data_IF_312288343485
#
_entry.id   IF_312288343485
#
_cell.length_a   1.000
_cell.length_b   1.000
_cell.length_c   1.000
_cell.angle_alpha   90.00
_cell.angle_beta   90.00
_cell.angle_gamma   90.00
#
_symmetry.space_group_name_H-M   'P 1'
#
loop_
_entity.id
_entity.type
_entity.pdbx_description
1 polymer ?
#
# COMPACT_ATOMS: atom_id res chain seq x y z
N UNK A 1 -4.17 27.81 -24.98
CA UNK A 1 -4.08 28.53 -25.33
C UNK A 1 -2.14 28.88 -25.99
N UNK A 2 -1.82 28.92 -26.92
CA UNK A 2 -0.67 29.45 -27.29
C UNK A 2 -0.45 30.91 -27.64
N UNK A 3 1.29 31.44 -27.48
CA UNK A 3 1.51 32.93 -27.63
C UNK A 3 1.36 33.04 -29.57
N UNK A 4 2.45 33.42 -29.72
CA UNK A 4 2.56 34.39 -31.37
C UNK A 4 3.48 33.18 -31.65
N UNK A 5 4.93 32.88 -30.89
CA UNK A 5 5.50 31.34 -30.91
C UNK A 5 5.37 30.14 -30.56
N UNK A 6 3.95 30.03 -30.55
CA UNK A 6 3.75 28.44 -30.70
C UNK A 6 3.62 27.84 -29.16
N UNK A 7 4.03 28.49 -27.70
CA UNK A 7 4.32 28.39 -26.77
C UNK A 7 3.34 28.16 -25.76
N UNK A 8 3.14 27.18 -25.14
CA UNK A 8 1.39 27.13 -24.46
C UNK A 8 1.45 28.12 -23.13
N UNK A 9 0.26 28.90 -23.18
CA UNK A 9 0.45 30.33 -21.96
C UNK A 9 -0.59 29.87 -20.47
N UNK A 10 -2.18 29.25 -21.40
CA UNK A 10 -3.20 29.09 -20.87
C UNK A 10 -3.74 27.84 -21.04
N UNK A 11 -4.07 26.84 -20.25
CA UNK A 11 -4.95 25.25 -20.23
C UNK A 11 -6.05 25.90 -20.07
N UNK A 12 -7.33 25.59 -20.72
CA UNK A 12 -8.71 26.15 -20.80
C UNK A 12 -9.30 24.65 -21.30
N UNK A 13 -9.99 24.64 -19.55
CA UNK A 13 -10.89 23.15 -19.98
C UNK A 13 -11.86 23.15 -20.66
N UNK A 14 -11.62 22.18 -21.50
CA UNK A 14 -12.94 22.24 -22.41
C UNK A 14 -14.37 21.09 -22.17
N UNK A 15 -15.13 21.31 -22.20
CA UNK A 15 -16.50 20.22 -21.79
C UNK A 15 -16.51 19.19 -23.07
N UNK A 16 -16.27 17.86 -22.22
CA UNK A 16 -16.49 16.63 -23.32
C UNK A 16 -17.69 16.89 -23.92
N UNK A 17 -19.05 17.22 -23.77
CA UNK A 17 -19.95 16.92 -24.55
C UNK A 17 -20.24 17.74 -25.51
N UNK A 18 -19.44 18.79 -25.55
CA UNK A 18 -19.22 19.57 -26.40
C UNK A 18 -17.95 20.37 -27.42
N UNK A 19 -17.59 19.00 -27.36
CA UNK A 19 -15.75 19.14 -27.84
C UNK A 19 -16.15 17.48 -28.60
N UNK A 20 -15.55 17.50 -29.91
CA UNK A 20 -15.49 16.57 -30.83
C UNK A 20 -14.72 16.65 -31.80
N UNK A 21 -14.09 15.33 -31.72
CA UNK A 21 -12.46 15.10 -32.52
C UNK A 21 -13.12 14.34 -33.88
N UNK A 22 -12.47 15.04 -35.17
CA UNK A 22 -13.00 14.82 -36.06
C UNK A 22 -11.49 14.72 -37.00
N UNK A 23 -11.48 14.09 -38.25
CA UNK A 23 -10.27 14.16 -39.34
C UNK A 23 -10.93 14.69 -40.21
N UNK A 24 -9.74 15.67 -41.25
CA UNK A 24 -10.08 16.24 -42.16
C UNK A 24 -10.49 14.88 -43.33
N UNK A 25 -10.59 15.74 -44.62
CA UNK A 25 -9.96 14.81 -45.29
C UNK A 25 -8.51 14.43 -46.43
N UNK A 26 -7.86 15.51 -45.18
CA UNK A 26 -6.38 14.68 -45.64
C UNK A 26 -5.86 14.27 -44.94
N UNK A 27 -6.78 13.25 -43.70
CA UNK A 27 -6.65 12.33 -42.74
C UNK A 27 -6.02 13.45 -41.07
N UNK A 28 -6.19 14.45 -41.61
CA UNK A 28 -5.47 15.36 -40.36
C UNK A 28 -6.25 15.73 -38.90
N UNK A 29 -5.94 15.35 -38.18
CA UNK A 29 -7.22 15.58 -36.72
C UNK A 29 -7.33 17.03 -36.16
N UNK A 30 -8.48 17.31 -35.73
CA UNK A 30 -9.12 18.74 -35.30
C UNK A 30 -10.25 18.23 -34.17
N UNK A 31 -10.47 19.24 -33.72
CA UNK A 31 -11.00 19.70 -32.56
C UNK A 31 -12.16 20.24 -32.72
N UNK A 32 -13.85 20.00 -32.78
CA UNK A 32 -14.51 20.86 -33.17
C UNK A 32 -15.03 21.18 -31.83
N UNK A 33 -15.29 22.62 -31.23
CA UNK A 33 -16.04 22.76 -29.76
C UNK A 33 -17.16 23.89 -30.01
N UNK A 34 -18.40 23.87 -29.43
CA UNK A 34 -19.83 23.87 -29.80
C UNK A 34 -19.61 24.94 -28.02
N UNK A 35 -19.34 25.83 -27.85
CA UNK A 35 -19.37 26.48 -26.76
C UNK A 35 -20.99 27.29 -26.44
N UNK A 36 -21.52 27.59 -27.14
CA UNK A 36 -22.92 28.24 -27.58
C UNK A 36 -23.61 27.81 -28.73
N UNK A 37 -25.01 27.78 -28.10
CA UNK A 37 -25.33 27.08 -29.32
C UNK A 37 -25.67 27.79 -30.89
N UNK A 38 -25.02 27.04 -31.63
CA UNK A 38 -25.12 27.65 -33.73
C UNK A 38 -23.59 28.06 -33.42
N UNK A 39 -22.75 28.50 -31.90
CA UNK A 39 -21.30 28.47 -32.36
C UNK A 39 -20.44 27.47 -32.86
N UNK A 40 -19.48 27.53 -33.61
CA UNK A 40 -18.52 26.15 -33.44
C UNK A 40 -17.19 27.10 -34.03
N UNK A 41 -16.35 26.65 -32.82
CA UNK A 41 -15.03 26.95 -33.26
C UNK A 41 -13.90 25.23 -33.30
N UNK A 42 -13.33 25.28 -34.71
CA UNK A 42 -12.10 24.08 -34.95
C UNK A 42 -11.28 25.14 -34.36
N UNK A 43 -10.08 23.93 -33.33
CA UNK A 43 -9.01 23.73 -32.99
C UNK A 43 -8.29 22.39 -33.66
N UNK A 44 -7.20 22.88 -33.95
CA UNK A 44 -5.88 21.87 -34.80
C UNK A 44 -5.28 21.21 -33.33
N UNK A 45 -4.83 19.64 -33.84
CA UNK A 45 -4.78 19.07 -32.79
C UNK A 45 -3.73 19.64 -31.78
N UNK A 46 -2.82 19.97 -32.18
CA UNK A 46 -1.68 20.28 -31.34
C UNK A 46 -2.19 21.28 -30.41
N UNK A 47 -2.97 22.05 -30.79
CA UNK A 47 -3.89 22.74 -29.35
C UNK A 47 -4.76 22.36 -28.54
N UNK A 48 -5.11 21.12 -28.32
CA UNK A 48 -5.73 20.88 -27.44
C UNK A 48 -5.24 19.31 -26.83
N UNK A 49 -4.96 19.36 -25.62
CA UNK A 49 -4.42 18.26 -24.71
C UNK A 49 -5.79 17.18 -24.54
N UNK A 50 -5.70 15.91 -24.96
CA UNK A 50 -6.80 15.12 -24.84
C UNK A 50 -6.45 13.60 -24.50
N UNK A 51 -6.83 13.82 -22.99
CA UNK A 51 -6.71 12.44 -22.09
C UNK A 51 -7.33 11.59 -22.75
N UNK A 52 -7.04 10.21 -23.18
CA UNK A 52 -7.68 9.49 -23.96
C UNK A 52 -8.02 8.48 -23.08
N UNK A 53 -9.44 8.01 -22.54
CA UNK A 53 -9.61 6.70 -22.12
C UNK A 53 -8.72 5.16 -22.60
N UNK A 54 -9.85 3.94 -22.59
CA UNK A 54 -9.36 3.03 -22.99
C UNK A 54 -10.35 2.82 -24.30
N UNK A 55 -9.43 2.58 -26.00
CA UNK A 55 -10.19 2.49 -26.87
C UNK A 55 -9.26 1.78 -28.09
N UNK A 56 -9.73 1.36 -28.57
CA UNK A 56 -8.92 0.41 -29.95
C UNK A 56 -8.32 0.91 -30.90
N UNK A 57 -8.60 2.05 -31.31
CA UNK A 57 -7.65 2.82 -32.32
C UNK A 57 -6.76 3.96 -32.03
N UNK A 58 -6.90 4.16 -30.81
CA UNK A 58 -6.32 4.97 -29.77
C UNK A 58 -6.79 6.27 -30.85
N UNK A 59 -7.65 6.48 -31.17
CA UNK A 59 -8.25 7.45 -31.85
C UNK A 59 -9.38 8.96 -31.00
N UNK A 60 -10.21 7.95 -30.25
CA UNK A 60 -11.18 8.52 -29.52
C UNK A 60 -11.44 7.12 -28.20
N UNK A 61 -11.28 7.58 -26.48
CA UNK A 61 -11.52 6.66 -25.71
C UNK A 61 -13.14 6.23 -25.80
N UNK A 62 -13.57 5.19 -25.54
CA UNK A 62 -14.65 4.54 -25.27
C UNK A 62 -15.55 5.06 -24.11
N UNK A 63 -16.81 5.39 -24.55
CA UNK A 63 -17.71 5.85 -23.71
C UNK A 63 -17.93 4.31 -22.74
N UNK A 64 -17.89 4.22 -21.43
CA UNK A 64 -17.33 2.84 -20.69
C UNK A 64 -18.61 2.99 -20.03
N UNK A 65 -19.54 4.15 -19.70
CA UNK A 65 -20.84 4.08 -19.18
C UNK A 65 -21.79 4.00 -20.24
N UNK A 66 -21.56 3.81 -21.65
CA UNK A 66 -22.50 3.10 -22.42
C UNK A 66 -22.04 1.99 -22.82
N UNK A 67 -20.86 1.55 -22.37
CA UNK A 67 -20.03 -0.20 -22.72
C UNK A 67 -21.33 -0.74 -21.40
N UNK A 68 -20.89 -0.43 -20.81
CA UNK A 68 -21.85 -0.78 -19.28
C UNK A 68 -23.11 -0.83 -18.78
N UNK A 69 -24.10 0.09 -19.89
CA UNK A 69 -25.13 0.93 -19.52
C UNK A 69 -26.35 -0.65 -18.71
N UNK A 70 -25.88 -1.74 -19.40
CA UNK A 70 -26.52 -2.67 -18.68
C UNK A 70 -26.88 -2.66 -17.35
N UNK A 71 -25.41 -3.19 -16.75
CA UNK A 71 -25.15 -3.12 -15.32
C UNK A 71 -25.34 -1.91 -14.34
N UNK A 72 -25.15 -0.74 -15.58
CA UNK A 72 -25.76 0.36 -14.53
C UNK A 72 -27.14 0.68 -14.36
N UNK A 73 -27.87 0.45 -15.54
CA UNK A 73 -29.64 -0.30 -15.81
C UNK A 73 -29.96 -1.28 -14.96
N UNK A 74 -29.48 -2.11 -14.38
CA UNK A 74 -29.50 -3.29 -13.64
C UNK A 74 -29.53 -2.52 -11.87
N UNK A 75 -28.25 -1.88 -11.86
CA UNK A 75 -28.41 -1.47 -10.62
C UNK A 75 -29.57 -0.12 -10.38
N UNK A 76 -29.89 0.96 -10.95
CA UNK A 76 -30.85 1.08 -10.76
C UNK A 76 -31.86 0.86 -11.14
N UNK A 77 -32.51 -0.25 -11.50
CA UNK A 77 -33.65 -1.12 -11.62
C UNK A 77 -33.82 -1.40 -10.14
N UNK A 78 -32.88 -2.33 -9.72
CA UNK A 78 -32.55 -2.98 -8.19
C UNK A 78 -33.17 -2.18 -7.27
N UNK A 79 -32.22 -0.54 -7.44
CA UNK A 79 -33.03 0.44 -6.09
C UNK A 79 -34.03 1.02 -6.44
N UNK A 80 -35.00 0.92 -7.44
CA UNK A 80 -36.32 1.41 -7.94
C UNK A 80 -37.28 -0.27 -7.34
N UNK A 81 -37.13 -0.79 -7.69
CA UNK A 81 -37.49 -2.23 -7.30
C UNK A 81 -37.38 -2.28 -5.28
N UNK A 82 -36.43 -1.54 -4.57
CA UNK A 82 -36.40 -2.47 -3.52
C UNK A 82 -36.89 -0.19 -2.93
N UNK A 83 -36.96 0.94 -3.59
CA UNK A 83 -37.41 2.15 -3.32
C UNK A 83 -38.93 1.81 -3.10
N UNK A 84 -40.01 0.74 -4.28
CA UNK A 84 -41.08 0.21 -4.31
C UNK A 84 -41.72 -0.29 -3.57
N UNK A 85 -40.79 -1.51 -3.02
CA UNK A 85 -40.84 -2.57 -2.03
C UNK A 85 -40.98 -1.94 -0.83
N UNK A 86 -40.45 -1.06 -0.70
CA UNK A 86 -40.00 -0.32 1.15
C UNK A 86 -40.96 0.62 1.08
N UNK A 87 -41.72 1.42 0.12
CA UNK A 87 -42.81 2.29 -0.14
C UNK A 87 -43.89 1.63 0.11
N UNK A 88 -44.07 0.42 -0.25
CA UNK A 88 -45.40 -0.11 0.15
C UNK A 88 -46.05 -0.43 -1.56
N UNK A 89 -45.41 -0.46 -2.27
CA UNK A 89 -45.67 -0.17 -3.89
C UNK A 89 -45.40 -1.85 -4.76
N UNK A 90 -44.65 -2.39 -4.29
CA UNK A 90 -44.51 -3.49 -5.10
C UNK A 90 -45.14 -4.71 -4.77
N UNK A 91 -45.52 -4.65 -3.31
CA UNK A 91 -46.18 -6.15 -3.13
C UNK A 91 -47.65 -5.78 -2.31
N UNK A 92 -48.93 -6.27 -3.16
CA UNK A 92 -50.22 -6.44 -1.81
C UNK A 92 -49.31 -7.14 -0.59
N UNK A 93 -49.97 -6.53 0.55
CA UNK A 93 -48.64 -6.69 1.81
C UNK A 93 -50.25 -7.70 2.09
N UNK A 94 -51.21 -8.33 1.67
CA UNK A 94 -52.33 -9.11 1.35
C UNK A 94 -53.43 -8.57 0.52
N UNK A 95 -54.56 -9.99 0.49
CA UNK A 95 -55.71 -9.96 0.29
C UNK A 95 -56.89 -9.22 1.18
N UNK A 96 -57.88 -9.09 1.07
CA UNK A 96 -59.03 -8.77 1.62
C UNK A 96 -59.88 -9.84 1.11
N UNK A 97 -60.77 -10.84 1.65
CA UNK A 97 -61.34 -11.79 1.39
C UNK A 97 -62.63 -11.44 2.06
N UNK A 98 -63.96 -11.14 1.67
CA UNK A 98 -64.80 -11.36 1.88
C UNK A 98 -65.97 -12.18 1.70
N UNK A 99 -66.50 -12.71 2.61
CA UNK A 99 -67.11 -14.22 2.44
C UNK A 99 -68.46 -14.02 1.61
N UNK A 100 -68.58 -12.99 0.61
CA UNK A 100 -70.21 -12.47 0.07
C UNK A 100 -69.85 -11.51 -1.00
N UNK A 101 -70.43 -11.96 -2.28
CA UNK A 101 -70.46 -10.64 -3.04
C UNK A 101 -70.68 -9.09 -2.54
N UNK A 102 -69.97 -8.53 -3.15
CA UNK A 102 -69.96 -6.89 -2.57
C UNK A 102 -70.46 -6.48 -4.13
N UNK A 103 -71.83 -5.85 -3.54
CA UNK A 103 -71.88 -4.51 -4.51
C UNK A 103 -70.96 -3.70 -4.97
N UNK A 104 -70.59 -2.64 -6.43
CA UNK A 104 -70.07 -1.67 -6.82
C UNK A 104 -69.83 -0.45 -5.37
N UNK A 105 -70.87 0.29 -5.26
CA UNK A 105 -70.89 1.23 -4.17
C UNK A 105 -69.91 0.53 -2.77
N UNK A 106 -70.36 -0.60 -2.30
CA UNK A 106 -69.61 -1.08 -1.12
C UNK A 106 -68.14 -1.28 -1.09
N UNK A 107 -67.77 -2.18 -2.44
CA UNK A 107 -66.72 -2.22 -3.01
C UNK A 107 -65.21 -1.14 -2.68
N UNK A 108 -66.30 0.00 -3.36
CA UNK A 108 -65.42 1.36 -3.72
C UNK A 108 -65.27 2.16 -2.25
N UNK A 109 -65.81 2.09 -1.28
CA UNK A 109 -66.29 2.70 -0.09
C UNK A 109 -65.07 1.83 0.43
N UNK A 110 -64.94 0.48 0.86
CA UNK A 110 -64.15 -0.57 1.50
C UNK A 110 -62.52 -0.40 0.97
N UNK A 111 -62.06 -0.03 -0.40
CA UNK A 111 -61.14 0.08 -1.14
C UNK A 111 -60.80 1.39 -0.60
N UNK A 112 -61.45 2.65 -0.70
CA UNK A 112 -61.18 4.12 0.26
C UNK A 112 -61.12 4.13 1.50
N UNK A 113 -61.40 3.62 2.29
CA UNK A 113 -61.71 3.41 3.67
C UNK A 113 -60.25 2.36 3.97
N UNK A 114 -60.12 1.37 3.20
CA UNK A 114 -58.89 0.63 3.62
C UNK A 114 -57.55 1.57 2.80
N UNK A 115 -57.32 2.23 2.09
CA UNK A 115 -56.34 2.84 1.11
C UNK A 115 -56.06 4.22 2.35
N UNK A 116 -56.95 4.96 2.77
CA UNK A 116 -57.07 5.73 3.96
C UNK A 116 -56.64 5.34 5.26
N UNK A 117 -56.62 4.51 6.05
CA UNK A 117 -56.30 3.81 7.14
C UNK A 117 -54.88 2.72 7.30
N UNK A 118 -54.85 2.42 6.27
CA UNK A 118 -53.32 1.42 6.21
C UNK A 118 -52.72 1.73 4.78
N UNK A 119 -52.83 2.91 3.83
CA UNK A 119 -52.14 3.29 2.90
C UNK A 119 -51.11 4.11 3.32
N UNK A 120 -49.57 4.12 2.54
CA UNK A 120 -48.76 5.38 2.83
C UNK A 120 -48.05 4.51 4.00
N UNK A 121 -46.63 5.00 4.51
CA UNK A 121 -45.69 5.21 5.45
C UNK A 121 -46.39 5.68 6.92
N UNK A 122 -46.71 6.73 6.87
CA UNK A 122 -47.40 7.21 7.82
C UNK A 122 -49.04 6.34 8.95
N UNK A 123 -49.13 5.33 8.21
CA UNK A 123 -50.51 4.45 8.45
C UNK A 123 -50.00 3.20 8.89
N UNK A 124 -48.49 2.96 8.83
CA UNK A 124 -47.71 1.62 9.34
C UNK A 124 -48.31 1.07 10.78
N UNK A 125 -48.34 -0.06 11.16
CA UNK A 125 -48.23 -0.41 12.36
C UNK A 125 -49.62 0.11 13.11
N UNK A 126 -50.85 0.97 12.16
CA UNK A 126 -52.23 0.75 12.69
C UNK A 126 -52.57 -0.57 12.43
N UNK A 127 -53.34 -1.19 13.78
CA UNK A 127 -54.22 -1.99 13.63
C UNK A 127 -55.39 -1.82 12.83
N UNK A 128 -55.18 -3.38 11.78
CA UNK A 128 -56.60 -3.31 11.00
C UNK A 128 -57.70 -3.65 11.65
N UNK A 129 -59.01 -3.56 11.67
CA UNK A 129 -60.37 -3.93 12.26
C UNK A 129 -60.85 -4.10 10.66
N UNK A 130 -61.87 -5.76 10.95
CA UNK A 130 -62.03 -6.42 9.78
C UNK A 130 -63.54 -6.07 9.70
N UNK A 131 -64.69 -5.81 9.38
CA UNK A 131 -65.76 -6.02 9.85
C UNK A 131 -66.77 -7.43 9.07
N UNK A 132 -67.83 -7.69 9.36
CA UNK A 132 -68.93 -8.75 8.62
C UNK A 132 -67.89 -10.31 8.09
N UNK A 133 -66.66 -10.31 8.98
CA UNK A 133 -66.05 -12.44 8.66
C UNK A 133 -65.33 -12.04 7.68
N UNK A 134 -64.88 -10.74 7.13
CA UNK A 134 -63.67 -10.20 6.40
C UNK A 134 -62.37 -11.19 7.11
N UNK A 135 -61.51 -11.65 6.19
CA UNK A 135 -60.15 -11.81 6.47
C UNK A 135 -59.36 -11.40 5.61
N UNK A 136 -58.17 -10.99 6.47
CA UNK A 136 -56.67 -10.64 5.77
C UNK A 136 -56.06 -12.25 5.64
N UNK A 137 -55.69 -11.98 3.96
CA UNK A 137 -54.55 -13.32 3.99
C UNK A 137 -53.42 -12.25 3.21
N UNK A 138 -52.11 -12.20 4.68
CA UNK A 138 -50.60 -11.99 3.91
C UNK A 138 -50.64 -12.65 2.67
N UNK A 139 -50.08 -11.98 1.43
CA UNK A 139 -49.27 -12.31 0.46
C UNK A 139 -47.63 -11.82 0.18
N UNK A 140 -47.51 -11.00 1.47
CA UNK A 140 -46.24 -10.57 1.34
C UNK A 140 -45.01 -11.79 1.19
N UNK A 141 -43.98 -11.53 0.42
CA UNK A 141 -42.75 -11.99 0.31
C UNK A 141 -41.74 -11.55 1.74
N UNK A 142 -40.98 -12.32 2.32
CA UNK A 142 -40.52 -11.40 4.27
C UNK A 142 -39.38 -11.09 3.64
N UNK A 143 -38.83 -9.51 3.48
CA UNK A 143 -38.01 -8.96 2.90
C UNK A 143 -36.74 -9.72 3.35
N UNK A 144 -36.45 -10.00 4.47
CA UNK A 144 -35.00 -11.19 4.70
C UNK A 144 -34.94 -12.29 3.62
N UNK A 145 -35.79 -12.90 3.37
CA UNK A 145 -35.32 -13.61 2.11
C UNK A 145 -35.58 -13.30 0.54
N UNK A 146 -35.55 -12.03 0.76
CA UNK A 146 -35.46 -11.21 -0.82
C UNK A 146 -33.78 -11.17 -1.18
N UNK A 147 -32.45 -10.99 -0.66
CA UNK A 147 -31.68 -11.23 -0.37
C UNK A 147 -31.27 -9.63 -1.04
N UNK A 148 -32.03 -8.86 -1.01
CA UNK A 148 -31.47 -7.26 -1.48
C UNK A 148 -29.97 -7.11 -1.28
N UNK A 149 -30.17 -6.74 -0.17
CA UNK A 149 -28.86 -6.09 0.40
C UNK A 149 -27.42 -6.94 -0.74
N UNK A 150 -27.64 -8.15 -0.38
CA UNK A 150 -26.25 -8.92 -1.24
C UNK A 150 -26.67 -8.22 -2.27
N UNK A 151 -27.54 -8.25 -3.26
CA UNK A 151 -27.74 -7.58 -4.87
C UNK A 151 -27.19 -6.38 -4.92
N UNK A 152 -27.29 -5.61 -3.91
CA UNK A 152 -26.95 -4.46 -4.13
C UNK A 152 -25.29 -4.19 -3.29
N UNK A 153 -24.76 -5.35 -2.40
CA UNK A 153 -23.60 -5.24 -2.34
C UNK A 153 -22.55 -5.55 -3.37
N UNK A 154 -23.37 -6.89 -4.26
CA UNK A 154 -22.74 -7.14 -5.60
C UNK A 154 -22.53 -6.35 -6.67
N UNK A 155 -23.80 -5.40 -6.76
CA UNK A 155 -23.85 -4.01 -8.20
C UNK A 155 -22.41 -3.20 -7.40
N UNK A 156 -21.84 -2.94 -6.47
CA UNK A 156 -21.43 -1.86 -5.94
C UNK A 156 -20.13 -2.76 -6.36
N UNK A 157 -19.78 -4.11 -6.43
CA UNK A 157 -18.57 -4.71 -6.76
C UNK A 157 -18.46 -4.75 -8.17
N UNK A 158 -19.80 -5.04 -9.11
CA UNK A 158 -19.75 -4.70 -10.36
C UNK A 158 -19.42 -3.33 -11.43
N UNK A 159 -20.12 -2.65 -10.08
CA UNK A 159 -19.36 -0.88 -10.97
C UNK A 159 -17.94 -1.04 -10.65
N UNK A 160 -17.40 -1.02 -9.20
CA UNK A 160 -16.16 -1.08 -9.45
C UNK A 160 -15.10 -1.69 -10.30
N UNK A 161 -15.62 -2.79 -11.19
CA UNK A 161 -14.67 -3.51 -11.68
C UNK A 161 -14.73 -2.98 -12.95
N UNK A 162 -15.84 -2.23 -13.37
CA UNK A 162 -15.69 -1.29 -15.13
C UNK A 162 -14.93 -0.37 -14.73
N UNK A 163 -14.57 0.28 -13.70
CA UNK A 163 -13.81 1.13 -13.82
C UNK A 163 -12.35 0.83 -13.12
N UNK A 164 -12.08 -0.20 -12.97
CA UNK A 164 -10.73 -0.98 -12.18
C UNK A 164 -10.75 -0.73 -11.23
N UNK A 165 -11.77 -0.33 -10.35
CA UNK A 165 -11.43 0.73 -8.45
C UNK A 165 -11.46 -0.50 -7.55
N UNK A 166 -10.57 -0.86 -6.42
CA UNK A 166 -11.03 -1.75 -5.60
C UNK A 166 -12.14 -1.18 -4.59
N UNK A 167 -12.90 -2.30 -4.38
CA UNK A 167 -14.41 -1.86 -3.81
C UNK A 167 -13.91 -1.11 -2.80
N UNK A 168 -12.95 -1.26 -1.92
CA UNK A 168 -12.86 -0.54 -0.08
C UNK A 168 -12.56 0.97 -0.56
N UNK A 169 -12.03 1.71 -2.07
CA UNK A 169 -12.30 2.98 -2.15
C UNK A 169 -13.72 3.04 -2.42
N UNK A 170 -14.50 2.51 -2.17
CA UNK A 170 -15.90 2.77 -2.74
C UNK A 170 -16.83 2.56 -1.34
N UNK A 171 -15.89 2.58 -0.77
CA UNK A 171 -16.56 2.27 1.54
C UNK A 171 -16.98 0.46 1.67
N UNK A 172 -16.76 -0.25 0.48
CA UNK A 172 -17.22 -1.65 0.47
C UNK A 172 -16.03 -2.28 1.36
N UNK A 173 -16.72 -2.80 2.59
CA UNK A 173 -15.20 -2.92 3.23
C UNK A 173 -15.47 -4.52 3.91
N UNK A 174 -16.54 -5.32 3.48
CA UNK A 174 -16.80 -6.62 3.76
C UNK A 174 -15.91 -7.84 3.52
N UNK A 175 -14.55 -7.33 2.79
CA UNK A 175 -13.61 -8.53 3.30
C UNK A 175 -12.55 -7.49 3.12
N UNK A 176 -12.14 -6.95 3.79
CA UNK A 176 -10.87 -5.64 3.90
C UNK A 176 -10.70 -6.04 5.41
N UNK A 177 -9.34 -6.08 5.71
CA UNK A 177 -8.75 -6.20 6.60
C UNK A 177 -7.65 -4.88 6.95
N UNK A 178 -7.89 -4.29 8.11
CA UNK A 178 -6.49 -2.74 8.14
C UNK A 178 -4.94 -3.03 7.42
N UNK A 179 -4.76 -4.74 7.86
CA UNK A 179 -3.59 -4.82 7.39
C UNK A 179 -3.26 -4.98 5.62
N UNK A 180 -4.60 -6.09 5.31
CA UNK A 180 -4.92 -6.14 3.44
C UNK A 180 -4.75 -4.36 3.29
N UNK A 181 -5.44 -2.96 3.19
CA UNK A 181 -5.39 -2.11 3.01
C UNK A 181 -4.31 -1.34 2.62
N UNK A 182 -2.99 -1.89 2.96
CA UNK A 182 -1.88 -1.15 2.30
C UNK A 182 -1.67 -1.45 1.37
N UNK A 183 -1.54 -2.80 0.89
CA UNK A 183 -1.29 -3.47 -0.05
C UNK A 183 -2.59 -3.66 -0.94
N UNK A 184 -3.59 -3.23 -0.69
CA UNK A 184 -4.88 -2.81 -1.39
C UNK A 184 -4.88 -1.45 -2.47
N UNK A 185 -4.17 -0.80 -1.39
CA UNK A 185 -3.93 0.45 -2.02
C UNK A 185 -2.84 1.29 -2.76
N UNK A 186 -1.84 0.09 -2.84
CA UNK A 186 -0.40 0.18 -3.59
C UNK A 186 -1.25 -0.50 -4.75
N UNK A 187 -1.32 -1.61 -4.84
CA UNK A 187 -2.50 -2.50 -5.95
C UNK A 187 -3.42 -1.74 -6.61
N UNK A 188 -4.14 -0.34 -6.23
CA UNK A 188 -5.19 0.06 -7.05
C UNK A 188 -3.58 1.40 -7.66
N UNK A 189 -3.48 1.84 -7.06
CA UNK A 189 -1.99 2.79 -7.70
C UNK A 189 -1.67 1.75 -8.84
N UNK A 190 -1.03 1.18 -9.30
CA UNK A 190 -0.20 0.39 -9.65
C UNK A 190 -0.61 -0.27 -11.07
N UNK A 191 -2.12 -0.73 -10.68
CA UNK A 191 -2.96 -1.35 -11.59
C UNK A 191 -4.04 -0.73 -12.04
N UNK A 192 -4.41 0.52 -11.19
CA UNK A 192 -5.46 1.81 -11.79
C UNK A 192 -4.92 2.55 -12.06
N UNK A 193 -4.06 3.78 -11.56
CA UNK A 193 -3.92 4.95 -11.29
C UNK A 193 -2.45 5.35 -12.37
N UNK A 194 -1.54 4.01 -12.83
CA UNK A 194 -0.37 4.27 -13.23
C UNK A 194 -0.82 4.71 -14.80
N UNK A 195 -1.96 3.30 -15.24
CA UNK A 195 -2.44 3.88 -16.51
C UNK A 195 -2.38 5.56 -16.84
N UNK A 196 -3.54 5.93 -16.41
CA UNK A 196 -4.41 7.48 -16.04
C UNK A 196 -2.83 8.29 -15.96
N UNK A 197 -1.80 8.05 -15.21
CA UNK A 197 -0.98 9.12 -14.65
C UNK A 197 0.32 9.52 -16.01
N UNK A 198 0.25 7.68 -16.75
CA UNK A 198 1.23 7.98 -18.18
C UNK A 198 0.47 8.47 -19.08
N UNK A 199 -0.75 8.33 -19.06
CA UNK A 199 -1.27 8.90 -20.31
C UNK A 199 -0.89 10.31 -20.27
N UNK A 200 -1.65 10.80 -18.94
CA UNK A 200 -1.24 12.11 -18.58
C UNK A 200 0.05 12.73 -18.76
N UNK A 201 1.23 12.34 -18.49
CA UNK A 201 2.65 12.66 -18.72
C UNK A 201 2.64 12.58 -20.33
N UNK A 202 2.22 11.15 -21.26
CA UNK A 202 2.42 11.52 -22.30
C UNK A 202 1.90 12.76 -23.19
N UNK A 203 0.97 12.49 -22.83
CA UNK A 203 0.07 13.63 -23.62
C UNK A 203 0.52 15.46 -23.25
N UNK A 204 1.06 15.37 -22.12
CA UNK A 204 1.56 16.80 -22.05
C UNK A 204 3.25 16.98 -22.52
N UNK A 205 3.83 15.35 -22.11
CA UNK A 205 5.21 15.75 -22.88
C UNK A 205 5.30 16.01 -24.03
N UNK A 206 4.57 15.34 -24.84
CA UNK A 206 4.44 15.22 -26.48
C UNK A 206 3.30 17.02 -26.64
N UNK A 207 2.84 17.17 -25.90
CA UNK A 207 2.52 18.89 -26.55
C UNK A 207 2.34 20.39 -26.04
N UNK A 208 3.26 20.27 -24.58
CA UNK A 208 3.32 21.26 -23.92
C UNK A 208 4.97 21.74 -24.19
N UNK A 209 5.62 21.18 -24.80
CA UNK A 209 7.36 21.30 -24.80
C UNK A 209 7.23 21.34 -25.86
N UNK A 210 8.09 22.55 -26.59
CA UNK A 210 8.43 22.43 -27.58
C UNK A 210 9.39 21.45 -28.58
N UNK A 211 9.70 21.65 -30.01
CA UNK A 211 10.63 20.42 -29.95
C UNK A 211 12.15 20.65 -29.35
N UNK A 212 12.75 21.37 -29.04
CA UNK A 212 13.70 21.90 -28.72
C UNK A 212 13.75 21.73 -27.26
N UNK A 213 12.88 22.07 -26.82
CA UNK A 213 12.72 21.75 -24.92
C UNK A 213 12.56 20.07 -24.72
N UNK A 214 11.41 18.83 -25.45
CA UNK A 214 11.81 17.60 -25.09
C UNK A 214 12.81 16.83 -24.86
N UNK A 215 13.80 17.34 -24.72
CA UNK A 215 15.67 16.92 -24.50
C UNK A 215 15.62 17.17 -23.21
N UNK A 216 15.64 18.25 -23.20
CA UNK A 216 15.92 18.51 -21.23
C UNK A 216 14.66 18.86 -20.60
N UNK A 217 13.85 19.15 -20.88
CA UNK A 217 12.42 19.04 -20.06
C UNK A 217 11.39 18.06 -20.18
N UNK A 218 10.95 17.62 -19.03
CA UNK A 218 9.28 16.38 -19.32
C UNK A 218 8.65 16.60 -18.05
N UNK A 219 7.55 16.18 -17.58
CA UNK A 219 6.37 16.40 -16.99
C UNK A 219 6.34 15.04 -16.81
N UNK A 220 6.14 14.51 -15.32
CA UNK A 220 6.06 12.86 -14.65
C UNK A 220 5.21 13.27 -13.32
N UNK A 221 4.32 12.76 -13.19
CA UNK A 221 3.43 12.83 -11.96
C UNK A 221 4.17 11.99 -10.93
N UNK A 222 4.37 12.86 -9.27
CA UNK A 222 5.01 12.24 -8.63
C UNK A 222 4.40 11.41 -8.03
N UNK A 223 4.30 10.02 -8.35
CA UNK A 223 3.66 8.78 -7.77
C UNK A 223 4.39 8.62 -6.41
N UNK A 224 5.35 8.40 -6.26
CA UNK A 224 5.81 8.46 -5.11
C UNK A 224 5.95 8.99 -3.82
N UNK A 225 4.90 10.12 -4.21
CA UNK A 225 4.53 10.72 -2.53
C UNK A 225 3.31 9.83 -2.23
N UNK A 226 2.42 9.14 -3.14
CA UNK A 226 1.27 8.73 -2.66
C UNK A 226 1.84 7.10 -2.49
N UNK A 227 2.78 6.52 -2.72
CA UNK A 227 3.62 5.15 -1.93
C UNK A 227 4.86 5.62 -0.70
N UNK A 228 4.53 6.88 -0.36
CA UNK A 228 5.33 7.18 0.60
C UNK A 228 5.05 7.25 2.06
N UNK A 229 3.51 6.22 2.12
CA UNK A 229 2.98 5.29 3.23
C UNK A 229 3.81 4.37 3.98
N UNK A 230 4.83 3.78 3.79
CA UNK A 230 5.94 3.57 3.91
C UNK A 230 7.41 4.11 4.09
N UNK A 231 7.78 4.92 4.56
CA UNK A 231 8.97 5.37 4.55
C UNK A 231 9.88 4.95 4.61
N UNK A 232 9.67 4.00 5.75
CA UNK A 232 10.48 2.84 5.92
C UNK A 232 11.00 1.81 5.40
N UNK A 233 10.19 1.25 4.91
CA UNK A 233 10.46 0.07 3.71
C UNK A 233 11.07 1.04 2.26
N UNK A 234 10.84 2.39 2.00
CA UNK A 234 11.81 2.50 1.08
C UNK A 234 13.31 3.14 1.20
N UNK A 235 13.46 3.85 2.05
CA UNK A 235 14.47 3.85 2.91
C UNK A 235 15.23 3.24 2.85
N UNK A 236 15.03 1.62 3.55
CA UNK A 236 15.26 0.67 3.36
C UNK A 236 16.12 0.01 1.81
N UNK A 237 15.00 0.16 1.22
CA UNK A 237 14.98 -0.18 -0.58
C UNK A 237 16.44 0.37 -0.73
N UNK A 238 16.58 2.27 -0.69
CA UNK A 238 17.46 3.04 -0.83
C UNK A 238 19.07 2.50 -0.16
N UNK A 239 18.79 2.30 0.72
CA UNK A 239 20.18 1.14 1.42
C UNK A 239 20.65 0.21 1.17
N UNK A 240 20.02 -0.72 0.55
CA UNK A 240 19.86 -1.74 -0.25
C UNK A 240 21.02 -1.62 -1.56
N UNK A 241 20.28 -0.41 -2.22
CA UNK A 241 21.01 -0.30 -3.32
C UNK A 241 21.97 0.41 -3.55
N UNK A 242 22.31 1.33 -2.29
CA UNK A 242 23.13 1.81 -2.09
C UNK A 242 24.54 1.19 -1.52
N UNK A 243 24.02 -0.04 -0.79
CA UNK A 243 25.09 -0.64 -0.37
C UNK A 243 26.20 -1.81 -1.30
N UNK A 244 24.56 -2.06 -2.06
CA UNK A 244 25.09 -2.99 -3.22
C UNK A 244 25.68 -2.65 -4.26
N UNK A 245 25.83 -0.98 -4.22
CA UNK A 245 26.96 -0.45 -5.33
C UNK A 245 25.83 -0.24 -6.65
N UNK A 246 24.95 -0.54 -6.87
CA UNK A 246 23.88 0.29 -8.30
C UNK A 246 23.52 1.79 -8.30
N UNK A 247 23.35 2.09 -6.87
CA UNK A 247 22.47 3.56 -7.21
C UNK A 247 23.50 4.51 -6.00
N UNK A 248 23.92 5.49 -6.81
CA UNK A 248 24.42 6.80 -5.97
C UNK A 248 23.51 7.37 -5.51
N UNK A 249 24.31 8.78 -4.66
CA UNK A 249 23.56 9.47 -3.91
C UNK A 249 22.60 10.68 -5.05
N UNK A 250 22.88 11.09 -6.24
CA UNK A 250 22.20 11.66 -7.16
C UNK A 250 21.35 10.43 -7.56
N UNK A 251 21.29 9.39 -7.77
CA UNK A 251 20.25 8.48 -7.93
C UNK A 251 18.86 8.85 -7.14
N UNK A 252 19.25 8.33 -5.97
CA UNK A 252 18.33 8.64 -4.91
C UNK A 252 17.76 10.06 -5.38
N UNK A 253 18.44 10.94 -5.35
CA UNK A 253 17.92 12.15 -5.10
C UNK A 253 16.93 12.55 -6.30
N UNK A 254 17.40 12.07 -7.28
CA UNK A 254 16.59 12.01 -8.88
C UNK A 254 15.32 11.57 -8.69
N UNK A 255 15.48 10.11 -8.04
CA UNK A 255 14.29 9.33 -7.52
C UNK A 255 13.05 10.46 -6.69
N UNK A 256 13.92 10.73 -6.06
CA UNK A 256 13.28 11.57 -5.10
C UNK A 256 12.77 13.03 -5.71
N UNK A 257 12.91 13.19 -6.61
CA UNK A 257 12.87 14.55 -7.43
C UNK A 257 13.59 15.87 -6.44
N UNK A 258 14.66 15.35 -6.23
CA UNK A 258 15.31 16.28 -5.33
C UNK A 258 16.66 16.77 -6.20
N UNK A 259 17.35 18.28 -6.43
CA UNK A 259 18.71 18.57 -6.91
C UNK A 259 19.54 17.65 -6.59
N UNK A 260 20.18 17.38 -7.74
CA UNK A 260 21.96 16.15 -7.46
C UNK A 260 22.85 17.70 -6.45
N UNK A 261 23.85 16.53 -5.82
CA UNK A 261 24.62 17.70 -5.43
C UNK A 261 26.22 18.12 -6.16
N UNK A 262 25.98 17.86 -7.02
CA UNK A 262 26.99 18.03 -7.72
C UNK A 262 27.87 16.59 -8.16
N UNK A 263 28.88 16.54 -9.21
CA UNK A 263 29.37 15.33 -9.43
C UNK A 263 29.96 14.82 -8.03
N UNK A 264 29.71 15.15 -6.76
CA UNK A 264 30.80 14.26 -5.66
C UNK A 264 29.08 13.44 -5.11
N UNK A 265 27.93 13.54 -5.81
CA UNK A 265 26.61 12.77 -5.98
C UNK A 265 26.78 11.48 -6.62
N UNK A 266 27.54 11.37 -7.60
CA UNK A 266 27.57 10.35 -8.41
C UNK A 266 28.60 9.27 -8.41
N UNK A 267 28.68 9.01 -7.04
CA UNK A 267 29.59 7.94 -6.50
C UNK A 267 28.77 6.49 -6.50
N UNK A 268 29.27 5.68 -7.29
CA UNK A 268 28.87 4.53 -6.68
C UNK A 268 29.76 3.54 -6.07
N UNK A 269 29.00 2.67 -4.73
CA UNK A 269 29.83 2.10 -3.87
C UNK A 269 30.58 0.52 -4.60
N UNK A 270 31.24 0.31 -4.07
CA UNK A 270 32.23 -1.59 -4.73
C UNK A 270 32.02 -1.76 -3.03
N UNK A 271 30.83 -2.74 -3.35
CA UNK A 271 30.59 -3.56 -1.68
C UNK A 271 31.96 -4.61 -1.71
N UNK A 272 32.48 -4.44 -0.48
CA UNK A 272 34.22 -4.71 0.08
C UNK A 272 33.95 -6.83 -0.07
N UNK A 273 32.75 -6.80 -0.03
CA UNK A 273 32.66 -8.21 0.58
C UNK A 273 32.04 -9.12 -0.54
N UNK A 274 31.81 -9.03 -1.76
CA UNK A 274 31.52 -9.45 -3.26
C UNK A 274 32.75 -10.40 -3.78
N UNK A 275 32.62 -11.49 -3.35
CA UNK A 275 33.73 -12.65 -4.77
C UNK A 275 32.71 -12.91 -5.64
N UNK A 276 33.38 -13.27 -6.79
CA UNK A 276 32.50 -14.15 -7.52
C UNK A 276 31.99 -15.47 -6.91
N UNK A 277 30.93 -16.02 -6.58
CA UNK A 277 30.53 -17.58 -6.88
C UNK A 277 31.73 -18.35 -7.33
N UNK A 278 32.43 -18.98 -6.65
CA UNK A 278 33.66 -20.13 -6.78
C UNK A 278 34.95 -19.58 -6.76
N UNK A 279 35.03 -18.09 -6.84
CA UNK A 279 36.95 -17.71 -6.84
C UNK A 279 37.48 -17.78 -4.71
N UNK A 280 38.00 -19.09 -4.41
CA UNK A 280 39.19 -18.89 -3.40
C UNK A 280 39.61 -17.53 -3.04
N UNK A 281 39.98 -17.28 -2.11
CA UNK A 281 40.74 -15.90 -1.37
C UNK A 281 42.11 -16.12 -2.00
N UNK A 282 42.31 -15.18 -2.89
CA UNK A 282 44.22 -14.92 -3.44
C UNK A 282 44.15 -14.65 -2.35
N UNK A 283 45.49 -14.91 -1.50
CA UNK A 283 46.71 -13.81 -0.92
C UNK A 283 47.00 -13.24 -1.97
N UNK A 284 47.12 -11.83 -1.93
CA UNK A 284 47.69 -11.00 -2.14
C UNK A 284 49.11 -10.97 -1.72
N UNK A 285 49.91 -11.41 -1.05
CA UNK A 285 51.27 -11.15 -0.73
C UNK A 285 51.68 -9.99 -1.57
N UNK A 286 51.89 -8.85 -0.04
CA UNK A 286 52.35 -7.66 -0.94
C UNK A 286 54.01 -7.39 -1.19
N UNK A 287 54.35 -7.00 -2.20
CA UNK A 287 55.81 -6.84 -2.73
C UNK A 287 55.71 -5.01 -3.04
N UNK A 288 56.97 -4.57 -3.09
CA UNK A 288 57.61 -3.58 -2.97
C UNK A 288 57.00 -2.10 -2.92
N UNK A 289 58.31 -1.86 -1.67
CA UNK A 289 58.69 -0.66 -1.55
C UNK A 289 58.67 1.09 -1.42
N UNK A 290 58.64 1.78 0.06
CA UNK A 290 58.89 2.46 0.00
C UNK A 290 58.92 4.29 -0.81
N UNK A 291 57.99 4.95 -0.72
CA UNK A 291 58.07 6.33 -0.64
C UNK A 291 57.35 7.19 0.29
N UNK A 292 57.35 7.93 1.63
CA UNK A 292 56.78 9.31 1.75
C UNK A 292 55.74 9.44 2.91
N UNK A 293 55.52 9.50 4.09
CA UNK A 293 54.52 10.32 4.78
C UNK A 293 53.51 9.58 5.17
N UNK A 294 53.36 8.76 6.26
CA UNK A 294 52.48 8.88 7.12
C UNK A 294 51.58 10.29 7.88
N UNK A 295 50.43 9.67 8.29
CA UNK A 295 49.18 10.65 8.96
C UNK A 295 48.40 9.06 9.00
N UNK A 296 48.82 8.58 10.14
CA UNK A 296 47.85 7.68 10.18
C UNK A 296 47.34 7.50 12.06
N UNK A 297 46.73 8.43 12.26
CA UNK A 297 46.12 8.54 13.76
C UNK A 297 46.15 7.25 14.37
N UNK A 298 46.67 6.78 15.12
CA UNK A 298 47.12 5.87 16.26
C UNK A 298 45.53 5.87 16.97
N UNK A 299 44.51 4.94 16.76
CA UNK A 299 43.77 4.61 17.58
C UNK A 299 44.45 3.63 19.02
N UNK A 300 43.98 4.46 19.79
CA UNK A 300 44.47 4.15 21.46
C UNK A 300 43.40 3.08 21.66
N UNK A 301 44.35 2.06 21.94
CA UNK A 301 44.25 0.23 21.79
C UNK A 301 42.85 0.59 23.44
N UNK A 302 42.68 1.71 23.99
CA UNK A 302 41.84 1.82 25.23
C UNK A 302 40.48 1.59 24.96
N UNK A 303 40.34 2.53 23.48
CA UNK A 303 39.24 2.44 23.01
C UNK A 303 38.54 1.78 22.28
N UNK A 304 39.37 0.70 21.47
CA UNK A 304 39.40 -0.21 20.92
C UNK A 304 38.50 -1.21 22.52
N UNK A 305 39.15 -1.24 23.69
CA UNK A 305 38.69 -2.02 24.64
C UNK A 305 37.48 -2.04 24.92
N UNK A 306 37.67 -0.45 24.93
CA UNK A 306 35.97 0.02 25.30
C UNK A 306 35.21 -0.26 24.47
N UNK A 307 35.34 -0.39 23.62
CA UNK A 307 33.83 -0.05 22.12
C UNK A 307 33.81 -1.72 22.82
N UNK A 308 34.86 -2.65 22.42
CA UNK A 308 34.38 -4.02 22.41
C UNK A 308 33.81 -4.72 23.74
N UNK A 309 33.87 -3.79 25.13
CA UNK A 309 33.35 -4.00 26.44
C UNK A 309 31.84 -3.95 26.30
N UNK A 310 31.86 -2.32 25.92
CA UNK A 310 30.29 -2.38 25.82
C UNK A 310 28.94 -3.33 24.58
N UNK A 311 29.97 -4.15 23.47
CA UNK A 311 29.48 -4.66 23.00
C UNK A 311 29.16 -6.01 23.89
N UNK A 312 29.83 -6.80 24.54
CA UNK A 312 29.59 -7.86 25.14
C UNK A 312 28.65 -7.82 26.66
N UNK A 313 28.82 -5.89 27.06
CA UNK A 313 27.50 -5.72 28.38
C UNK A 313 26.42 -5.98 27.37
N UNK A 314 25.71 -5.33 26.19
CA UNK A 314 24.77 -5.29 25.08
C UNK A 314 24.06 -6.62 25.24
N UNK A 315 24.95 -7.65 24.94
CA UNK A 315 24.70 -8.90 24.34
C UNK A 315 24.23 -9.96 26.14
N UNK A 316 25.41 -9.88 26.99
CA UNK A 316 24.76 -9.99 28.23
C UNK A 316 23.14 -9.86 28.79
N UNK A 317 22.74 -8.55 28.09
CA UNK A 317 21.78 -7.46 28.60
C UNK A 317 20.48 -8.58 28.44
N UNK A 318 21.23 -8.53 26.87
CA UNK A 318 19.67 -9.57 26.07
C UNK A 318 19.57 -11.02 26.83
N UNK A 319 20.52 -11.92 26.69
CA UNK A 319 20.72 -12.87 27.59
C UNK A 319 19.72 -13.17 28.79
N UNK A 320 20.19 -11.74 29.66
CA UNK A 320 19.36 -11.73 30.86
C UNK A 320 18.05 -11.54 31.17
N UNK A 321 17.70 -10.29 29.94
CA UNK A 321 16.12 -9.98 30.06
C UNK A 321 15.11 -11.21 29.52
N UNK A 322 15.96 -12.19 28.53
CA UNK A 322 15.23 -13.31 28.10
C UNK A 322 14.97 -14.58 29.56
N UNK A 323 15.92 -14.95 30.39
CA UNK A 323 16.34 -15.09 31.36
C UNK A 323 15.03 -14.54 32.43
N UNK A 324 14.89 -13.31 32.47
CA UNK A 324 13.95 -13.18 33.71
C UNK A 324 12.38 -13.40 33.14
N UNK A 325 12.38 -13.51 31.91
CA UNK A 325 11.00 -13.96 31.07
C UNK A 325 10.58 -14.80 31.88
N UNK A 326 11.42 -16.23 32.04
CA UNK A 326 11.15 -17.85 32.07
C UNK A 326 10.39 -17.77 33.29
N UNK A 327 10.35 -17.28 34.76
CA UNK A 327 9.71 -17.39 35.89
C UNK A 327 10.81 -17.83 37.30
N UNK A 328 10.23 -17.70 38.44
CA UNK A 328 11.60 -17.97 39.64
C UNK A 328 11.43 -18.93 40.14
N UNK A 329 11.00 -20.38 39.18
CA UNK A 329 11.22 -21.72 39.50
C UNK A 329 12.46 -22.70 38.68
N UNK A 330 13.00 -23.20 40.09
CA UNK A 330 14.35 -23.38 39.14
C UNK A 330 14.63 -24.34 37.75
N UNK A 331 15.44 -24.12 37.38
CA UNK A 331 15.55 -24.27 36.05
C UNK A 331 15.75 -26.06 35.65
N UNK A 332 14.75 -26.57 35.21
CA UNK A 332 14.47 -27.86 34.71
C UNK A 332 15.52 -28.04 33.48
N UNK A 333 16.32 -28.90 33.66
CA UNK A 333 17.77 -29.66 32.81
C UNK A 333 17.82 -29.26 31.49
N UNK A 334 16.40 -29.86 30.95
CA UNK A 334 16.50 -29.20 29.47
C UNK A 334 16.18 -27.98 29.03
N UNK A 335 15.34 -26.84 30.09
CA UNK A 335 15.06 -25.36 29.84
C UNK A 335 16.74 -24.53 30.28
N UNK A 336 17.77 -25.55 31.12
CA UNK A 336 18.83 -25.06 31.21
C UNK A 336 19.99 -25.21 29.24
N UNK A 337 19.62 -26.62 29.34
CA UNK A 337 20.98 -26.63 28.31
C UNK A 337 20.31 -25.66 27.05
N UNK A 338 19.20 -25.51 26.52
CA UNK A 338 18.73 -24.61 26.01
C UNK A 338 19.10 -23.31 26.26
N UNK A 339 18.76 -22.59 27.24
CA UNK A 339 18.90 -21.45 27.73
C UNK A 339 20.76 -21.30 27.71
N UNK A 340 21.57 -22.18 28.13
CA UNK A 340 23.36 -22.17 28.12
C UNK A 340 23.99 -22.35 26.62
N UNK A 341 23.37 -22.93 25.60
CA UNK A 341 23.36 -23.05 24.01
C UNK A 341 23.28 -21.68 23.23
N UNK A 342 21.93 -21.08 23.73
CA UNK A 342 21.63 -19.93 23.17
C UNK A 342 22.23 -18.88 23.55
N UNK A 343 22.46 -18.86 24.82
CA UNK A 343 24.01 -17.62 25.47
C UNK A 343 24.86 -17.83 25.55
N UNK A 344 25.60 -19.25 24.95
CA UNK A 344 27.44 -19.47 23.90
C UNK A 344 27.00 -18.84 22.77
N UNK A 345 25.91 -18.97 21.82
CA UNK A 345 26.00 -18.66 20.35
C UNK A 345 26.02 -17.17 20.39
N UNK A 346 25.64 -16.34 21.03
CA UNK A 346 24.78 -14.74 20.89
C UNK A 346 26.37 -14.46 21.55
N UNK A 347 26.71 -14.88 22.73
CA UNK A 347 28.00 -14.17 23.28
C UNK A 347 29.11 -14.43 22.88
N UNK A 348 29.21 -15.27 22.14
CA UNK A 348 30.63 -16.10 21.31
C UNK A 348 31.55 -14.98 20.66
N UNK A 349 30.49 -14.58 19.47
CA UNK A 349 31.56 -14.06 18.27
C UNK A 349 31.90 -12.35 19.25
N UNK A 350 31.15 -11.79 19.87
CA UNK A 350 31.66 -10.69 20.72
C UNK A 350 32.91 -10.76 21.54
N UNK A 351 32.80 -11.73 22.14
CA UNK A 351 33.71 -12.53 23.08
C UNK A 351 35.01 -12.91 22.61
N UNK A 352 34.64 -13.37 21.29
CA UNK A 352 36.15 -14.16 20.77
C UNK A 352 36.49 -13.01 20.25
N UNK A 353 36.12 -11.84 19.30
CA UNK A 353 36.54 -10.64 18.47
C UNK A 353 37.04 -9.60 19.28
N UNK A 354 37.09 -9.87 20.82
CA UNK A 354 37.63 -9.53 21.78
C UNK A 354 39.02 -10.14 22.59
N UNK A 355 39.05 -11.62 22.71
CA UNK A 355 39.87 -12.72 22.79
C UNK A 355 40.78 -12.64 22.02
N UNK A 356 40.70 -12.76 20.67
CA UNK A 356 41.46 -12.99 19.43
C UNK A 356 42.62 -11.91 19.38
N UNK A 357 42.32 -10.43 19.87
CA UNK A 357 43.13 -9.27 19.91
C UNK A 357 44.30 -9.48 21.04
N UNK A 358 43.38 -10.27 22.09
CA UNK A 358 44.01 -10.80 23.27
C UNK A 358 45.30 -11.69 23.07
N UNK A 359 44.93 -12.48 21.68
CA UNK A 359 46.18 -13.69 21.31
C UNK A 359 45.20 -15.52 21.58
N UNK A 360 43.92 -15.11 21.77
CA UNK A 360 43.69 -15.96 22.68
C UNK A 360 43.18 -17.18 21.66
N UNK A 361 42.93 -18.69 21.25
CA UNK A 361 42.30 -19.32 21.07
C UNK A 361 40.65 -19.59 20.62
N UNK A 362 40.01 -19.64 19.76
CA UNK A 362 38.85 -19.88 19.70
C UNK A 362 38.04 -21.19 20.58
N UNK A 363 39.03 -22.02 20.77
CA UNK A 363 38.66 -23.39 21.68
C UNK A 363 38.85 -22.45 22.96
N UNK A 364 39.82 -22.09 23.51
CA UNK A 364 40.16 -21.66 24.72
C UNK A 364 38.10 -20.66 25.46
N UNK A 365 38.28 -19.54 24.36
CA UNK A 365 37.39 -18.72 24.43
C UNK A 365 36.32 -19.40 24.85
N UNK A 366 35.48 -20.59 24.08
CA UNK A 366 34.19 -21.15 24.23
C UNK A 366 34.26 -21.99 25.49
N UNK A 367 35.29 -21.93 25.70
CA UNK A 367 35.59 -22.66 27.25
C UNK A 367 35.41 -22.27 28.11
N UNK A 368 36.12 -20.82 28.16
CA UNK A 368 36.00 -20.02 29.21
C UNK A 368 34.35 -18.78 29.34
N UNK A 369 33.69 -18.87 27.93
CA UNK A 369 32.84 -18.76 28.24
C UNK A 369 31.39 -19.82 28.71
N UNK A 370 31.95 -21.05 28.34
CA UNK A 370 30.99 -21.79 28.89
C UNK A 370 30.90 -22.31 30.40
N UNK A 371 32.49 -21.89 31.11
CA UNK A 371 32.31 -21.92 32.39
C UNK A 371 31.63 -20.86 33.40
N UNK A 372 31.92 -19.67 32.62
CA UNK A 372 31.37 -18.33 33.17
C UNK A 372 29.30 -18.48 33.10
N UNK A 373 29.19 -19.00 31.84
CA UNK A 373 27.74 -18.96 31.66
C UNK A 373 27.39 -20.22 32.66
N UNK A 374 28.07 -20.93 32.72
CA UNK A 374 27.52 -22.60 33.95
C UNK A 374 27.55 -22.04 35.09
N UNK A 375 28.67 -20.75 35.39
CA UNK A 375 28.67 -20.70 37.18
C UNK A 375 27.64 -19.59 37.46
N UNK A 376 26.78 -19.01 36.15
CA UNK A 376 25.92 -18.27 36.31
C UNK A 376 24.47 -18.12 36.13
N UNK A 377 24.40 -19.03 35.15
CA UNK A 377 22.55 -19.75 34.86
C UNK A 377 22.86 -20.85 35.66
N UNK A 378 23.48 -21.80 36.52
CA UNK A 378 23.51 -22.77 36.61
C UNK A 378 22.95 -22.48 38.65
N UNK A 379 23.59 -21.50 38.97
CA UNK A 379 23.48 -20.85 40.72
C UNK A 379 22.41 -19.96 40.61
N UNK A 380 21.82 -19.53 39.23
CA UNK A 380 20.27 -19.15 39.68
C UNK A 380 20.57 -17.06 40.58
N UNK A 381 22.04 -17.22 40.14
CA UNK A 381 22.61 -15.70 40.21
C UNK A 381 21.87 -14.51 39.47
N UNK A 382 21.48 -13.72 40.11
CA UNK A 382 20.95 -12.44 39.45
C UNK A 382 22.20 -11.20 39.74
N UNK A 383 23.45 -11.95 38.65
CA UNK A 383 24.11 -10.89 38.47
C UNK A 383 24.35 -9.70 37.34
N UNK A 384 24.51 -8.69 37.42
CA UNK A 384 24.12 -7.42 36.46
C UNK A 384 25.14 -7.96 35.05
N UNK A 385 25.10 -7.24 34.22
CA UNK A 385 25.75 -7.36 32.92
C UNK A 385 26.88 -7.28 33.01
N UNK A 386 26.94 -5.75 33.77
CA UNK A 386 28.37 -5.50 33.76
C UNK A 386 29.45 -5.81 34.60
N UNK A 387 28.71 -6.53 35.43
CA UNK A 387 29.70 -7.86 36.55
C UNK A 387 30.01 -8.84 35.41
N UNK A 388 29.24 -9.89 35.33
CA UNK A 388 29.60 -10.25 33.93
C UNK A 388 30.24 -10.16 32.56
N UNK A 389 30.12 -8.98 32.26
CA UNK A 389 31.38 -8.88 31.28
C UNK A 389 32.74 -8.93 31.85
N UNK A 390 32.32 -7.91 33.18
CA UNK A 390 33.95 -7.85 33.96
C UNK A 390 35.08 -9.23 34.30
N UNK A 391 33.96 -10.23 34.50
CA UNK A 391 34.54 -11.59 34.77
C UNK A 391 34.70 -11.97 33.46
N UNK A 392 34.24 -12.42 32.35
CA UNK A 392 34.61 -12.68 31.10
C UNK A 392 36.27 -11.49 30.67
N UNK A 393 36.50 -10.52 30.74
CA UNK A 393 37.29 -9.62 30.43
C UNK A 393 38.57 -9.89 31.48
N UNK A 394 38.13 -10.45 33.09
CA UNK A 394 39.12 -10.69 33.67
C UNK A 394 39.50 -12.32 33.44
N UNK A 395 38.64 -13.50 33.33
CA UNK A 395 39.62 -14.08 32.83
C UNK A 395 40.24 -14.39 32.10
N UNK A 396 39.82 -13.46 30.59
CA UNK A 396 40.69 -13.46 29.24
C UNK A 396 42.19 -13.12 29.67
N UNK A 397 41.97 -12.01 30.74
CA UNK A 397 43.48 -11.43 31.09
C UNK A 397 43.97 -12.17 32.03
N UNK A 398 43.37 -12.99 32.83
CA UNK A 398 44.36 -14.09 33.59
C UNK A 398 44.57 -15.05 32.65
N UNK A 399 44.84 -15.49 31.66
CA UNK A 399 44.70 -16.90 30.45
C UNK A 399 45.90 -16.18 29.83
N UNK A 400 45.91 -14.89 29.27
CA UNK A 400 47.13 -13.99 28.77
C UNK A 400 48.35 -14.10 29.43
#
# INVERSE_FOLDING_TARGET
>A
QRDGGGRPIALWPLLPDKTFRKISSEGVPFYEVHPTKGAVVTLPDYNVLHIKGLGYDGYSGYNVVQMQKEAIGYGIAVKEYGARFFSGSANPGGVLEHPKVLGDVAKENLRRTWEANQGGLSNAHRTAILEEGMTWNPMGVEPKKAQALEVQKYNVDDISRIFNIPPHKLGSMDRATFSNIEEQNIDFIQMTMMYWFRTWEQECNYKLFMPSEQDTMFCEILVAALLRGNITARYAAYNIGRTAGFLSVNDIRRMENMNGIGDAGDIYLEPLNMKEAGTDPDDTQSDNNDNDNDDTVAVDDDDVNRAHRNLIISQFERVIRQQQSGGKKGLRGDLYDSLRKHAATILFESVYAFASVSGISAADTRQLLGEVIDENIQKNVTTDAVTLAGMVIQKIKEIK
#
